data_IF_554379709651
#
_entry.id   IF_554379709651
#
_cell.length_a   1.000
_cell.length_b   1.000
_cell.length_c   1.000
_cell.angle_alpha   90.00
_cell.angle_beta   90.00
_cell.angle_gamma   90.00
#
_symmetry.space_group_name_H-M   'P 1'
#
loop_
_entity.id
_entity.type
_entity.pdbx_description
1 polymer ?
#
# COMPACT_ATOMS: atom_id res chain seq x y z
N UNK A 1 -20.05 -59.18 53.73
CA UNK A 1 -19.08 -58.35 53.54
C UNK A 1 -18.02 -58.28 52.15
N UNK A 2 -18.31 -58.90 51.12
CA UNK A 2 -17.68 -58.72 49.95
C UNK A 2 -18.37 -57.82 48.73
N UNK A 3 -19.66 -57.53 48.84
CA UNK A 3 -20.42 -56.67 47.80
C UNK A 3 -20.07 -55.38 48.07
N UNK A 4 -19.60 -55.09 49.06
CA UNK A 4 -19.80 -53.19 49.24
C UNK A 4 -18.26 -53.00 48.97
N UNK A 5 -17.22 -53.88 48.23
CA UNK A 5 -15.84 -53.71 48.54
C UNK A 5 -15.65 -53.35 46.40
N UNK A 6 -16.73 -54.37 45.52
CA UNK A 6 -16.65 -53.70 44.35
C UNK A 6 -17.86 -52.62 44.04
N UNK A 7 -18.28 -52.15 44.49
CA UNK A 7 -19.28 -50.94 44.19
C UNK A 7 -18.20 -49.83 44.02
N UNK A 8 -17.31 -49.74 45.17
CA UNK A 8 -16.16 -48.50 45.45
C UNK A 8 -15.11 -48.84 44.46
N UNK A 9 -15.15 -50.01 43.78
CA UNK A 9 -13.70 -50.07 42.44
C UNK A 9 -14.47 -49.41 41.48
N UNK A 10 -15.46 -50.21 41.14
CA UNK A 10 -16.20 -49.58 39.68
C UNK A 10 -16.64 -48.18 39.79
N UNK A 11 -16.58 -47.32 40.66
CA UNK A 11 -17.41 -46.00 41.07
C UNK A 11 -15.76 -45.27 41.05
N UNK A 12 -14.70 -45.82 41.12
CA UNK A 12 -13.82 -45.04 41.34
C UNK A 12 -12.71 -45.18 39.84
N UNK A 13 -13.25 -46.21 39.13
CA UNK A 13 -13.04 -46.54 37.83
C UNK A 13 -13.76 -45.30 36.78
N UNK A 14 -14.58 -45.32 36.70
CA UNK A 14 -16.16 -44.28 36.32
C UNK A 14 -15.36 -43.05 36.59
N UNK A 15 -15.16 -42.89 37.56
CA UNK A 15 -14.80 -41.17 37.83
C UNK A 15 -13.13 -40.84 37.06
N UNK A 16 -12.38 -41.91 36.64
CA UNK A 16 -11.85 -41.81 36.07
C UNK A 16 -11.52 -41.50 34.94
N UNK A 17 -12.68 -41.69 33.92
CA UNK A 17 -13.00 -41.48 32.83
C UNK A 17 -13.76 -40.34 32.26
N UNK A 18 -13.98 -39.60 33.64
CA UNK A 18 -14.58 -38.14 33.20
C UNK A 18 -13.42 -36.99 32.83
N UNK A 19 -13.47 -37.20 31.61
CA UNK A 19 -12.51 -36.00 30.46
C UNK A 19 -11.46 -35.28 31.39
N UNK A 20 -10.35 -35.37 31.31
CA UNK A 20 -9.92 -33.57 31.87
C UNK A 20 -9.87 -32.99 30.52
N UNK A 21 -10.58 -31.46 30.66
CA UNK A 21 -10.89 -30.87 29.54
C UNK A 21 -9.82 -30.59 28.81
N UNK A 22 -9.59 -31.22 27.86
CA UNK A 22 -8.88 -30.69 26.15
C UNK A 22 -8.21 -29.47 27.22
N UNK A 23 -6.76 -29.26 26.57
CA UNK A 23 -5.97 -27.70 26.92
C UNK A 23 -6.79 -26.67 26.00
N UNK A 24 -7.67 -25.69 26.27
CA UNK A 24 -8.00 -24.81 25.44
C UNK A 24 -7.44 -24.63 24.16
N UNK A 25 -7.24 -24.25 23.24
CA UNK A 25 -6.31 -24.16 22.08
C UNK A 25 -5.56 -22.49 22.29
N UNK A 26 -4.42 -22.13 22.70
CA UNK A 26 -4.15 -20.96 22.85
C UNK A 26 -5.27 -19.82 21.76
N UNK A 27 -5.43 -18.67 22.93
CA UNK A 27 -6.63 -18.29 21.98
C UNK A 27 -5.76 -17.21 21.19
N UNK A 28 -6.15 -17.20 19.88
CA UNK A 28 -5.22 -16.66 18.39
C UNK A 28 -5.12 -15.12 19.15
N UNK A 29 -3.77 -14.61 18.92
CA UNK A 29 -3.09 -13.39 19.20
C UNK A 29 -4.10 -12.32 18.22
N UNK A 30 -4.59 -11.48 18.46
CA UNK A 30 -4.96 -10.08 18.30
C UNK A 30 -4.12 -9.42 16.78
N UNK A 31 -5.24 -9.64 15.76
CA UNK A 31 -4.33 -8.89 14.94
C UNK A 31 -3.40 -8.22 15.00
N UNK A 32 -2.11 -7.63 14.61
CA UNK A 32 -1.08 -6.61 14.66
C UNK A 32 -1.92 -5.84 13.44
N UNK A 33 -1.50 -4.27 14.08
CA UNK A 33 -1.80 -2.84 12.90
C UNK A 33 -1.56 -3.53 11.55
N UNK A 34 0.04 -4.25 11.32
CA UNK A 34 0.48 -4.77 9.98
C UNK A 34 -1.09 -5.55 9.55
N UNK A 35 -1.42 -6.62 10.50
CA UNK A 35 -1.93 -7.56 9.31
C UNK A 35 -3.60 -6.83 9.57
N UNK A 36 -4.14 -6.09 10.36
CA UNK A 36 -5.10 -5.37 9.95
C UNK A 36 -5.26 -4.20 8.61
N UNK A 37 -4.04 -3.59 8.92
CA UNK A 37 -3.33 -2.84 7.34
C UNK A 37 -3.69 -3.51 6.27
N UNK A 38 -3.01 -5.16 6.02
CA UNK A 38 -2.99 -5.65 5.01
C UNK A 38 -4.71 -6.45 4.10
N UNK A 39 -5.07 -6.58 5.95
CA UNK A 39 -6.50 -7.35 5.17
C UNK A 39 -7.43 -6.12 4.96
N UNK A 40 -7.31 -4.86 5.26
CA UNK A 40 -7.93 -3.37 5.15
C UNK A 40 -7.89 -3.31 3.82
N UNK A 41 -6.54 -3.33 3.13
CA UNK A 41 -6.66 -3.50 1.45
C UNK A 41 -7.00 -4.75 0.59
N UNK A 42 -7.05 -5.96 1.56
CA UNK A 42 -7.44 -7.10 0.84
C UNK A 42 -8.79 -7.17 0.54
N UNK A 43 -9.41 -6.81 1.70
CA UNK A 43 -10.92 -6.90 1.96
C UNK A 43 -11.69 -5.60 0.31
N UNK A 44 -10.48 -4.78 0.37
CA UNK A 44 -11.01 -3.72 -0.62
C UNK A 44 -11.00 -4.05 -1.89
N UNK A 45 -10.01 -5.16 -2.25
CA UNK A 45 -10.01 -5.16 -3.89
C UNK A 45 -11.13 -6.53 -3.81
N UNK A 46 -11.09 -7.39 -3.03
CA UNK A 46 -12.39 -8.56 -2.64
C UNK A 46 -13.33 -7.95 -3.04
N UNK A 47 -13.94 -6.40 -2.34
CA UNK A 47 -15.42 -6.22 -2.67
C UNK A 47 -15.15 -5.17 -3.40
N UNK A 48 -14.30 -4.63 -4.70
CA UNK A 48 -14.24 -3.93 -5.39
C UNK A 48 -14.73 -2.97 -5.09
N UNK A 49 -14.32 -2.44 -4.07
CA UNK A 49 -14.74 -0.91 -2.95
C UNK A 49 -14.15 -0.13 -4.32
N UNK A 50 -12.96 -0.06 -4.70
CA UNK A 50 -12.44 0.99 -5.68
C UNK A 50 -13.09 0.70 -6.68
N UNK A 51 -13.60 0.18 -7.45
CA UNK A 51 -14.32 -0.61 -8.85
C UNK A 51 -14.31 -1.80 -9.20
N UNK A 52 -14.69 -2.29 -10.18
CA UNK A 52 -14.25 -3.41 -10.59
C UNK A 52 -13.84 -3.15 -12.44
N UNK A 53 -12.52 -4.29 -12.27
CA UNK A 53 -12.20 -4.41 -14.05
C UNK A 53 -13.33 -5.52 -14.84
N UNK A 54 -13.31 -5.27 -16.25
CA UNK A 54 -13.78 -6.13 -16.99
C UNK A 54 -14.40 -7.21 -16.82
N UNK A 55 -13.26 -7.57 -15.87
CA UNK A 55 -13.72 -9.37 -15.76
C UNK A 55 -14.14 -9.81 -14.25
N UNK A 56 -14.86 -8.39 -13.76
CA UNK A 56 -15.66 -8.30 -12.40
C UNK A 56 -14.97 -8.61 -11.52
N UNK A 57 -13.68 -8.43 -11.44
CA UNK A 57 -12.75 -8.60 -10.24
C UNK A 57 -12.71 -7.20 -9.31
N UNK A 58 -12.13 -6.74 -8.45
CA UNK A 58 -11.47 -5.40 -7.85
C UNK A 58 -10.45 -4.85 -8.45
N UNK A 59 -10.25 -3.81 -8.71
CA UNK A 59 -9.57 -3.06 -9.66
C UNK A 59 -8.77 -1.90 -8.44
N UNK A 60 -7.63 -1.09 -8.92
CA UNK A 60 -7.04 -0.27 -7.97
C UNK A 60 -8.27 1.40 -8.41
N UNK A 61 -9.19 0.85 -8.68
CA UNK A 61 -10.59 1.96 -9.10
C UNK A 61 -10.18 3.26 -10.54
N UNK A 62 -11.34 3.85 -10.53
CA UNK A 62 -11.27 4.74 -11.67
C UNK A 62 -10.19 5.92 -11.98
N UNK A 63 -9.42 6.35 -10.62
CA UNK A 63 -8.43 6.94 -10.77
C UNK A 63 -6.86 6.32 -11.49
N UNK A 64 -6.85 5.25 -11.56
CA UNK A 64 -5.80 4.39 -11.92
C UNK A 64 -6.24 3.21 -13.88
N UNK A 65 -7.55 4.04 -14.32
CA UNK A 65 -7.95 3.36 -15.64
C UNK A 65 -7.00 4.29 -16.56
N UNK A 66 -6.92 3.81 -17.93
CA UNK A 66 -6.31 4.42 -18.65
C UNK A 66 -6.78 5.92 -19.16
N UNK A 67 -7.89 6.08 -19.15
CA UNK A 67 -8.50 7.31 -19.77
C UNK A 67 -8.38 8.07 -18.50
N UNK A 68 -8.55 8.02 -17.48
CA UNK A 68 -8.23 9.02 -16.10
C UNK A 68 -6.87 9.13 -16.02
N UNK A 69 -5.98 8.51 -16.06
CA UNK A 69 -4.49 8.92 -16.22
C UNK A 69 -3.76 9.35 -17.68
N UNK A 70 -4.12 9.25 -18.51
CA UNK A 70 -3.96 9.91 -19.39
C UNK A 70 -3.03 10.91 -19.72
N UNK A 71 -3.64 12.47 -19.02
CA UNK A 71 -2.78 13.31 -18.56
C UNK A 71 -1.58 12.99 -17.84
N UNK A 72 -1.71 12.61 -16.98
CA UNK A 72 -0.64 11.82 -15.75
C UNK A 72 0.39 11.29 -16.14
N UNK A 73 0.24 10.37 -17.74
CA UNK A 73 1.10 9.34 -18.49
C UNK A 73 1.75 10.37 -18.85
N UNK A 74 1.57 11.02 -19.68
CA UNK A 74 2.32 12.21 -20.50
C UNK A 74 3.48 12.67 -19.77
N UNK A 75 2.75 13.45 -18.79
CA UNK A 75 3.74 14.04 -17.64
C UNK A 75 4.75 12.78 -17.00
N UNK A 76 4.36 11.96 -16.83
CA UNK A 76 5.50 11.02 -16.25
C UNK A 76 6.34 10.63 -16.84
N UNK A 77 6.14 9.71 -18.25
CA UNK A 77 6.87 9.62 -19.09
C UNK A 77 8.09 11.09 -19.19
N UNK A 78 7.71 12.33 -19.69
CA UNK A 78 8.88 13.15 -19.53
C UNK A 78 9.48 13.62 -19.31
N UNK A 79 8.57 13.57 -17.71
CA UNK A 79 9.51 13.43 -16.37
C UNK A 79 10.51 12.45 -15.90
N UNK A 80 10.14 11.32 -16.31
CA UNK A 80 11.41 10.26 -16.20
C UNK A 80 12.36 10.60 -17.82
N UNK A 81 12.53 11.07 -18.84
CA UNK A 81 13.26 11.26 -19.95
C UNK A 81 13.86 12.63 -19.22
N UNK A 82 13.10 13.85 -18.74
CA UNK A 82 13.99 15.02 -18.34
C UNK A 82 15.20 14.50 -17.12
N UNK A 83 14.77 13.53 -16.23
CA UNK A 83 15.32 13.44 -15.09
C UNK A 83 16.70 12.29 -15.12
N UNK A 84 16.30 11.88 -16.52
CA UNK A 84 17.12 10.85 -16.62
C UNK A 84 17.13 9.68 -15.91
N UNK A 85 15.67 9.24 -15.24
CA UNK A 85 15.58 8.34 -14.44
C UNK A 85 15.89 6.89 -14.90
N UNK A 86 16.52 6.08 -14.34
CA UNK A 86 17.18 4.73 -14.65
C UNK A 86 16.60 3.38 -13.53
N UNK A 87 15.46 4.20 -12.39
CA UNK A 87 15.03 3.06 -11.46
C UNK A 87 14.09 3.62 -10.98
N UNK A 88 13.20 3.06 -10.88
CA UNK A 88 11.55 3.16 -10.29
C UNK A 88 10.91 2.09 -9.39
N UNK A 89 10.95 2.63 -7.99
CA UNK A 89 10.14 1.87 -6.84
C UNK A 89 8.49 2.93 -7.24
N UNK A 90 7.42 1.62 -7.38
CA UNK A 90 6.12 2.09 -7.49
C UNK A 90 5.56 1.82 -6.36
N UNK A 91 5.41 2.39 -4.86
CA UNK A 91 4.84 2.48 -3.75
C UNK A 91 3.53 2.09 -3.58
N UNK A 92 2.93 1.15 -3.75
CA UNK A 92 1.04 0.74 -4.22
C UNK A 92 0.82 1.02 -5.52
N UNK A 93 1.71 -0.21 -6.44
CA UNK A 93 1.41 -0.14 -7.99
C UNK A 93 0.18 -0.96 -8.12
N UNK A 94 -0.61 -1.10 -7.24
CA UNK A 94 -1.99 -1.96 -7.70
C UNK A 94 -1.69 -3.21 -8.59
N UNK A 95 -3.22 -3.07 -9.57
CA UNK A 95 -2.99 -3.91 -10.17
C UNK A 95 -2.55 -3.33 -11.70
N UNK A 96 -1.58 -2.43 -11.98
CA UNK A 96 -0.81 -1.86 -12.56
C UNK A 96 -1.72 -1.39 -14.15
N UNK A 97 -3.00 -0.85 -13.81
CA UNK A 97 -3.46 -0.69 -15.27
C UNK A 97 -2.95 0.51 -15.59
N UNK A 98 -2.72 1.56 -15.11
CA UNK A 98 -2.15 2.52 -16.37
C UNK A 98 -0.33 2.63 -16.63
N UNK A 99 -0.06 2.14 -15.77
CA UNK A 99 1.71 1.81 -15.81
C UNK A 99 1.77 1.16 -17.31
N UNK A 100 0.99 -0.08 -17.08
CA UNK A 100 1.30 -1.41 -18.21
C UNK A 100 1.11 -0.35 -20.07
N UNK A 101 0.66 0.72 -19.78
CA UNK A 101 0.74 1.56 -21.20
C UNK A 101 1.70 2.54 -20.85
N UNK A 102 2.68 2.38 -20.42
CA UNK A 102 3.60 3.54 -19.76
C UNK A 102 5.42 2.43 -21.13
N UNK A 103 6.06 3.74 -21.13
CA UNK A 103 7.18 3.05 -21.94
C UNK A 103 8.60 2.30 -20.55
N UNK A 104 8.75 1.38 -20.54
CA UNK A 104 9.60 1.21 -19.09
C UNK A 104 11.00 0.86 -19.89
N UNK A 105 11.18 1.14 -21.19
CA UNK A 105 12.55 0.77 -21.96
C UNK A 105 13.56 1.07 -21.39
N UNK A 106 14.33 0.32 -20.88
CA UNK A 106 15.96 1.05 -20.27
C UNK A 106 15.67 1.85 -18.34
N UNK A 107 14.72 1.49 -17.93
CA UNK A 107 13.78 1.88 -16.63
C UNK A 107 13.90 -0.07 -16.39
N UNK A 108 14.43 0.31 -15.00
CA UNK A 108 14.62 -0.77 -13.93
C UNK A 108 12.86 -0.48 -12.73
N UNK A 109 12.22 -0.86 -13.17
CA UNK A 109 10.84 -0.91 -12.60
C UNK A 109 10.48 -1.88 -11.69
N UNK A 110 10.10 -1.77 -10.34
CA UNK A 110 9.94 -2.46 -9.34
C UNK A 110 8.54 -1.90 -8.75
N UNK A 111 7.40 -2.83 -9.39
CA UNK A 111 6.36 -2.26 -8.56
C UNK A 111 6.07 -3.13 -7.04
N UNK A 112 5.42 -2.78 -5.80
CA UNK A 112 5.17 -2.69 -4.55
C UNK A 112 3.64 -2.79 -4.11
N UNK A 113 3.20 -4.05 -3.33
CA UNK A 113 1.85 -3.35 -2.74
C UNK A 113 1.66 -4.47 -1.67
N UNK A 114 1.02 -4.08 -1.06
CA UNK A 114 0.57 -5.16 0.32
C UNK A 114 -0.41 -6.37 -0.27
N UNK A 115 -0.85 -6.29 -1.50
CA UNK A 115 -2.20 -7.24 -1.41
C UNK A 115 -1.56 -8.12 -2.33
N UNK A 116 -1.06 -9.78 -1.90
CA UNK A 116 -0.34 -10.39 -2.86
C UNK A 116 -1.04 -10.96 -3.97
N UNK A 117 -2.34 -11.23 -3.66
CA UNK A 117 -2.75 -11.59 -5.20
C UNK A 117 -3.12 -10.64 -6.17
N UNK A 118 -2.82 -9.68 -6.24
CA UNK A 118 -2.68 -8.44 -6.94
C UNK A 118 -1.22 -8.46 -8.07
N UNK A 119 -0.09 -8.81 -6.96
CA UNK A 119 1.40 -8.97 -7.27
C UNK A 119 0.96 -10.07 -8.13
N UNK A 120 0.92 -11.04 -7.83
CA UNK A 120 0.97 -12.39 -8.32
C UNK A 120 0.42 -12.60 -9.76
N UNK A 121 -0.93 -11.55 -9.69
CA UNK A 121 -1.79 -11.25 -11.01
C UNK A 121 -0.42 -10.35 -11.87
N UNK A 122 -0.10 -9.61 -11.49
CA UNK A 122 1.05 -8.60 -12.12
C UNK A 122 2.60 -9.26 -12.49
N UNK A 123 2.75 -10.11 -12.02
CA UNK A 123 3.99 -11.08 -12.02
C UNK A 123 4.09 -12.19 -13.50
N UNK A 124 2.48 -12.81 -13.10
CA UNK A 124 2.31 -13.34 -14.31
C UNK A 124 1.62 -12.47 -16.13
N UNK A 125 1.45 -11.17 -15.49
CA UNK A 125 0.76 -10.79 -17.11
C UNK A 125 1.74 -9.70 -16.94
N UNK A 126 2.53 -9.10 -16.49
CA UNK A 126 3.36 -8.22 -16.75
C UNK A 126 4.90 -8.31 -16.67
N UNK A 127 5.43 -9.01 -15.70
CA UNK A 127 6.52 -9.61 -15.45
C UNK A 127 7.54 -9.64 -16.65
N UNK A 128 8.62 -8.76 -16.50
CA UNK A 128 9.84 -8.60 -17.40
C UNK A 128 11.15 -8.47 -16.67
N UNK A 129 12.41 -8.28 -17.92
CA UNK A 129 13.63 -8.40 -16.91
C UNK A 129 13.51 -6.97 -16.66
N UNK A 130 13.24 -6.05 -16.80
CA UNK A 130 13.39 -4.79 -16.08
C UNK A 130 12.04 -4.15 -15.81
N UNK A 131 10.99 -5.09 -15.38
CA UNK A 131 9.33 -4.74 -14.85
C UNK A 131 9.56 -5.93 -13.96
N UNK A 132 9.51 -5.54 -12.67
CA UNK A 132 9.35 -6.57 -11.51
C UNK A 132 8.36 -6.30 -10.58
N UNK A 133 8.03 -7.23 -9.83
CA UNK A 133 6.75 -7.36 -8.84
C UNK A 133 7.00 -7.47 -7.47
N UNK A 134 6.93 -6.88 -6.16
CA UNK A 134 6.90 -7.21 -5.08
C UNK A 134 5.74 -7.30 -4.35
N UNK A 135 5.60 -8.39 -3.21
CA UNK A 135 4.95 -8.18 -2.20
C UNK A 135 5.74 -6.94 -1.00
N UNK A 136 5.03 -5.75 -0.31
CA UNK A 136 5.76 -5.47 0.93
C UNK A 136 4.54 -4.27 1.04
N UNK A 137 4.60 -4.54 2.22
CA UNK A 137 4.27 -3.07 3.33
C UNK A 137 4.76 -1.79 3.41
N UNK A 138 4.30 -0.64 2.16
CA UNK A 138 5.33 0.51 1.97
C UNK A 138 5.22 1.02 3.31
N UNK A 139 4.26 0.87 4.68
CA UNK A 139 4.49 1.64 5.91
C UNK A 139 5.58 1.17 7.12
N UNK A 140 5.61 -0.31 6.99
CA UNK A 140 6.52 -1.34 7.59
C UNK A 140 8.03 -1.76 7.20
N UNK A 141 7.82 -2.03 6.01
CA UNK A 141 8.69 -2.79 5.08
C UNK A 141 10.04 -1.29 4.59
N UNK A 142 10.99 -1.53 4.52
CA UNK A 142 12.21 -0.83 4.12
C UNK A 142 12.17 -0.93 2.17
N UNK A 143 11.98 0.46 1.90
CA UNK A 143 12.07 0.30 0.44
C UNK A 143 13.24 0.67 -0.05
N UNK A 144 13.78 -0.29 -1.51
CA UNK A 144 14.87 -0.39 -1.94
C UNK A 144 15.16 0.66 -2.96
N UNK A 145 16.32 1.44 -3.20
CA UNK A 145 16.70 2.15 -3.67
C UNK A 145 16.54 2.22 -5.16
N UNK A 146 16.00 3.83 -5.37
CA UNK A 146 15.99 4.35 -6.72
C UNK A 146 16.24 5.23 -6.96
N UNK A 147 15.78 6.12 -8.49
CA UNK A 147 16.16 7.45 -8.72
C UNK A 147 14.62 7.78 -8.45
N UNK A 148 13.77 7.29 -8.45
CA UNK A 148 11.83 7.87 -8.54
C UNK A 148 11.61 7.00 -7.69
N UNK A 149 10.97 7.44 -6.61
CA UNK A 149 9.68 6.80 -6.00
C UNK A 149 8.55 7.29 -6.61
N UNK A 150 7.60 6.37 -6.63
CA UNK A 150 6.40 6.81 -6.98
C UNK A 150 5.10 6.45 -6.15
N UNK A 151 4.19 7.20 -5.50
CA UNK A 151 3.15 7.09 -4.49
C UNK A 151 1.89 7.61 -5.14
N UNK A 152 1.20 6.81 -5.49
CA UNK A 152 0.07 7.69 -6.53
C UNK A 152 -1.48 6.51 -5.95
N UNK A 153 -2.16 7.59 -5.33
CA UNK A 153 -3.23 7.30 -4.99
C UNK A 153 -3.34 6.56 -3.51
N UNK A 154 -2.27 6.29 -2.77
CA UNK A 154 -1.89 5.38 -1.73
C UNK A 154 -2.61 6.21 -0.36
N UNK A 155 -1.80 7.23 -0.28
CA UNK A 155 -1.64 8.12 1.01
C UNK A 155 -3.13 8.45 1.58
N UNK A 156 -4.30 8.51 0.54
CA UNK A 156 -5.51 9.21 1.20
C UNK A 156 -6.21 8.27 1.65
N UNK A 157 -5.70 6.78 1.80
CA UNK A 157 -6.71 5.78 1.86
C UNK A 157 -5.54 5.29 3.46
N UNK A 158 -4.45 5.48 4.19
CA UNK A 158 -3.77 5.17 5.36
C UNK A 158 -3.87 6.69 6.19
N UNK A 159 -3.83 5.61 7.36
CA UNK A 159 -4.04 6.74 8.96
C UNK A 159 -3.15 8.08 8.84
N UNK A 160 -2.91 8.55 9.88
CA UNK A 160 -2.51 9.68 9.53
C UNK A 160 -0.77 8.97 9.70
N UNK A 161 -1.06 8.24 11.38
CA UNK A 161 0.38 7.21 11.72
C UNK A 161 1.49 7.09 10.70
N UNK A 162 0.21 6.31 9.94
CA UNK A 162 1.28 5.65 8.72
C UNK A 162 1.46 6.61 7.57
N UNK A 163 0.94 7.70 7.13
CA UNK A 163 1.31 8.45 6.00
C UNK A 163 3.23 9.35 7.43
N UNK A 164 2.86 9.01 8.07
CA UNK A 164 3.94 10.41 8.91
C UNK A 164 5.14 9.02 8.64
N UNK A 165 5.18 7.69 8.88
CA UNK A 165 6.14 6.76 8.85
C UNK A 165 6.46 6.47 7.24
N UNK A 166 5.10 6.76 6.16
CA UNK A 166 6.23 6.64 4.69
C UNK A 166 6.57 8.05 4.71
N UNK A 167 6.21 9.11 4.89
CA UNK A 167 7.14 9.93 4.62
C UNK A 167 8.27 10.48 5.22
N UNK A 168 8.54 9.49 6.13
CA UNK A 168 9.63 9.30 6.98
C UNK A 168 10.77 8.62 5.81
N UNK A 169 10.92 7.80 5.42
CA UNK A 169 11.16 7.06 3.88
C UNK A 169 12.06 8.22 2.91
N UNK A 170 11.19 9.39 2.37
CA UNK A 170 11.11 9.61 1.22
C UNK A 170 12.36 10.82 0.80
N UNK A 171 13.44 11.38 2.04
CA UNK A 171 14.66 11.80 1.29
C UNK A 171 15.57 10.98 1.27
N UNK A 172 15.42 9.55 1.36
CA UNK A 172 16.45 8.68 0.65
C UNK A 172 16.22 8.47 -1.17
N UNK A 173 15.29 8.66 -1.28
CA UNK A 173 15.49 9.26 -3.08
C UNK A 173 15.73 10.50 -3.94
N UNK A 174 16.67 10.22 -4.85
CA UNK A 174 16.81 11.75 -5.52
C UNK A 174 15.35 12.20 -6.25
N UNK A 175 14.07 11.81 -6.49
CA UNK A 175 12.69 12.50 -7.03
C UNK A 175 11.90 11.74 -6.03
N UNK A 176 10.83 12.31 -5.64
CA UNK A 176 9.66 11.53 -5.35
C UNK A 176 8.23 12.14 -6.16
N UNK A 177 7.63 11.48 -6.06
CA UNK A 177 6.28 11.70 -7.22
C UNK A 177 4.86 11.50 -6.30
N UNK A 178 4.33 12.03 -5.94
CA UNK A 178 3.17 11.82 -4.35
C UNK A 178 2.13 12.28 -5.91
N UNK A 179 1.10 12.05 -5.67
CA UNK A 179 -0.44 12.15 -6.52
C UNK A 179 -0.92 11.93 -5.22
N UNK A 180 -2.55 12.79 -4.84
CA UNK A 180 -3.45 12.08 -4.31
C UNK A 180 -4.34 12.92 -4.68
N UNK A 181 -6.12 13.02 -4.73
CA UNK A 181 -6.80 13.70 -4.75
C UNK A 181 -6.60 14.45 -3.29
N UNK A 182 -7.16 16.12 -4.64
CA UNK A 182 -7.43 17.53 -3.01
C UNK A 182 -8.58 17.66 -3.81
N UNK A 183 -9.25 18.23 -2.82
CA UNK A 183 -10.46 19.27 -2.61
C UNK A 183 -9.78 20.63 -2.25
N UNK A 184 -10.63 21.51 -3.26
CA UNK A 184 -10.02 23.21 -2.86
C UNK A 184 -11.05 23.49 -1.61
N UNK A 185 -12.37 22.75 -1.30
CA UNK A 185 -13.05 23.23 -0.27
C UNK A 185 -13.17 22.38 0.89
N UNK A 186 -12.75 21.59 0.92
CA UNK A 186 -12.72 20.46 2.10
C UNK A 186 -11.36 20.82 3.07
N UNK A 187 -11.04 22.09 3.44
CA UNK A 187 -9.69 21.74 4.76
C UNK A 187 -10.08 20.97 5.84
N UNK A 188 -11.33 20.93 6.48
CA UNK A 188 -11.52 20.35 7.22
C UNK A 188 -11.38 18.23 7.31
N UNK A 189 -11.85 17.81 6.29
CA UNK A 189 -11.73 16.73 6.12
C UNK A 189 -10.30 16.25 5.71
N UNK A 190 -9.44 16.63 5.64
CA UNK A 190 -8.04 16.43 5.28
C UNK A 190 -7.39 16.13 6.91
N UNK A 191 -8.55 16.73 7.86
CA UNK A 191 -7.89 16.85 9.23
C UNK A 191 -8.52 15.60 9.78
N UNK A 192 -9.32 15.02 9.23
CA UNK A 192 -9.82 13.64 9.96
C UNK A 192 -8.85 12.82 9.87
N UNK A 193 -8.80 11.81 10.68
CA UNK A 193 -8.09 10.48 10.47
C UNK A 193 -9.33 9.42 9.99
N UNK A 194 -8.48 9.07 9.08
CA UNK A 194 -9.28 7.78 8.97
C UNK A 194 -8.44 6.36 8.91
N UNK A 195 -9.57 4.97 8.92
CA UNK A 195 -9.03 4.03 9.16
C UNK A 195 -8.04 3.41 7.69
N UNK A 196 -7.20 2.56 7.98
CA UNK A 196 -6.35 2.08 6.82
C UNK A 196 -7.69 1.54 5.63
N UNK A 197 -7.44 2.15 4.57
CA UNK A 197 -8.84 1.56 3.59
C UNK A 197 -9.86 2.37 3.88
N UNK A 198 -9.68 3.06 4.45
CA UNK A 198 -10.58 4.21 3.87
C UNK A 198 -10.33 5.41 2.77
N UNK A 199 -10.96 6.38 2.61
CA UNK A 199 -10.66 7.29 1.83
C UNK A 199 -11.22 8.64 2.32
N UNK A 200 -10.13 9.51 1.63
CA UNK A 200 -10.59 11.20 2.04
C UNK A 200 -9.20 11.90 1.06
N UNK A 201 -9.80 13.02 0.37
CA UNK A 201 -9.19 13.86 -0.41
C UNK A 201 -7.81 14.50 0.69
N UNK A 202 -6.58 14.45 0.16
CA UNK A 202 -5.27 14.44 1.12
C UNK A 202 -4.02 15.70 0.42
N UNK A 203 -4.44 16.72 0.48
CA UNK A 203 -3.73 17.70 0.52
C UNK A 203 -2.07 17.97 1.47
N UNK A 204 -0.68 16.77 0.92
CA UNK A 204 0.26 16.89 1.86
C UNK A 204 0.80 18.72 2.04
N UNK A 205 0.42 19.03 1.18
CA UNK A 205 1.16 20.61 1.28
C UNK A 205 0.63 21.60 2.47
N UNK A 206 -0.51 21.21 3.24
CA UNK A 206 -1.06 21.20 4.02
C UNK A 206 -1.11 20.96 5.80
N UNK A 207 -1.52 21.52 6.42
CA UNK A 207 -1.43 20.99 7.97
C UNK A 207 -2.37 19.82 8.01
N UNK A 208 -1.61 18.76 8.86
CA UNK A 208 -0.86 18.75 9.34
C UNK A 208 0.81 18.75 9.41
N UNK A 209 0.54 18.12 7.56
CA UNK A 209 2.01 17.36 7.04
C UNK A 209 2.70 18.69 6.73
N UNK A 210 2.02 20.04 5.72
CA UNK A 210 3.06 21.01 5.18
C UNK A 210 3.77 20.28 4.89
N UNK A 211 4.06 19.44 4.05
CA UNK A 211 5.26 18.95 3.01
C UNK A 211 5.88 20.15 1.77
N UNK A 212 6.84 20.54 1.90
CA UNK A 212 7.76 21.37 0.97
C UNK A 212 7.94 20.59 0.09
N UNK A 213 7.03 20.91 -1.22
CA UNK A 213 7.36 19.99 -2.77
C UNK A 213 7.07 21.25 -3.55
N UNK A 214 7.36 21.17 -5.17
CA UNK A 214 7.02 21.49 -6.18
C UNK A 214 5.34 20.56 -6.36
N UNK A 215 4.48 21.76 -6.70
CA UNK A 215 2.76 21.15 -7.14
C UNK A 215 3.43 21.32 -8.87
N UNK A 216 3.66 20.31 -9.72
CA UNK A 216 4.16 19.94 -10.89
C UNK A 216 3.05 19.51 -11.62
N UNK A 217 1.57 19.24 -11.54
CA UNK A 217 1.25 18.61 -12.22
C UNK A 217 -0.04 18.63 -11.09
N UNK A 218 -1.72 19.60 -11.99
CA UNK A 218 -2.95 19.32 -11.36
C UNK A 218 -3.66 19.58 -12.75
N UNK A 219 -4.52 18.22 -12.41
CA UNK A 219 -5.48 18.10 -13.66
C UNK A 219 -7.03 17.35 -12.73
N UNK A 220 -8.16 17.41 -13.47
CA UNK A 220 -9.14 17.07 -13.19
C UNK A 220 -9.53 15.54 -13.82
N UNK A 221 -10.56 15.10 -12.48
CA UNK A 221 -11.09 13.75 -12.62
C UNK A 221 -12.45 13.64 -11.73
N UNK A 222 -13.30 13.98 -12.92
CA UNK A 222 -14.65 14.27 -12.66
C UNK A 222 -14.91 15.03 -11.77
N UNK A 223 -15.19 15.22 -10.38
CA UNK A 223 -15.48 16.59 -9.16
C UNK A 223 -13.96 16.10 -8.81
N UNK A 224 -13.19 15.15 -8.39
CA UNK A 224 -11.93 15.57 -8.06
C UNK A 224 -11.04 15.90 -8.92
N UNK A 225 -9.47 16.91 -7.93
CA UNK A 225 -8.79 17.40 -8.78
C UNK A 225 -7.25 16.73 -7.75
N UNK A 226 -6.49 15.88 -9.27
CA UNK A 226 -5.36 15.31 -8.93
C UNK A 226 -4.19 15.87 -9.09
N UNK A 227 -3.94 15.97 -7.44
CA UNK A 227 -2.43 17.03 -7.38
C UNK A 227 -1.22 16.12 -7.36
N UNK A 228 0.05 16.43 -8.45
CA UNK A 228 1.34 16.07 -8.38
C UNK A 228 2.62 16.71 -7.77
N UNK A 229 2.98 16.15 -6.78
CA UNK A 229 3.68 16.89 -5.68
C UNK A 229 4.99 16.02 -6.02
N UNK A 230 5.85 17.03 -6.38
CA UNK A 230 7.52 16.78 -6.65
C UNK A 230 8.16 16.96 -5.25
N UNK A 231 8.93 16.09 -4.83
CA UNK A 231 10.42 16.36 -4.00
C UNK A 231 11.68 15.90 -4.39
N UNK A 232 12.41 16.46 -4.10
CA UNK A 232 13.80 16.21 -3.74
C UNK A 232 14.72 16.26 -2.72
N UNK A 233 15.32 14.68 -3.38
CA UNK A 233 15.65 14.50 -1.39
C UNK A 233 17.54 13.91 -1.58
N UNK A 234 18.41 13.76 -1.04
CA UNK A 234 19.46 13.73 -1.09
C UNK A 234 20.12 12.66 -1.98
N UNK A 235 18.89 11.68 -1.97
CA UNK A 235 19.37 10.90 -3.76
C UNK A 235 20.23 9.48 -2.67
N UNK A 236 20.34 9.45 -1.23
CA UNK A 236 20.95 8.37 -0.45
C UNK A 236 22.38 8.51 -0.27
N UNK A 237 23.01 9.86 -0.84
CA UNK A 237 24.32 10.00 -0.57
C UNK A 237 24.63 9.30 0.70
N UNK A 238 25.36 7.72 0.60
CA UNK A 238 26.65 8.15 2.05
C UNK A 238 26.87 8.87 1.82
N UNK A 239 27.53 9.55 3.15
CA UNK A 239 27.87 10.38 3.61
C UNK A 239 29.60 9.89 3.03
N UNK A 240 30.56 10.60 1.71
CA UNK A 240 31.51 10.10 1.55
C UNK A 240 32.27 11.31 2.76
N UNK A 241 32.44 10.58 3.50
CA UNK A 241 33.87 11.08 4.42
C UNK A 241 34.77 11.79 3.02
N UNK A 242 34.88 12.72 3.18
CA UNK A 242 35.84 13.97 2.67
C UNK A 242 37.30 13.92 3.44
N UNK A 243 37.81 13.56 3.10
CA UNK A 243 39.15 13.74 3.96
C UNK A 243 39.63 15.18 3.62
#
# INVERSE_FOLDING_TARGET
MLVAALGVLLYRDYVREADEPEPLAPAAAAPTEDDARREGFERAYARGQWGRNKQGKGSSGAGSTLESTRVYRVFLQDFLAAHEIRSVVDAGCGDWEFSRAMDWTGIDYLGLDIVAPVIEANRRRYGAANVRFAVADIVRDDLPPADLLLVKDVLQHLSHADIARVLAKLPRYRHVLIVNDVQQDSLSAAYQDIPTGGYRPLDLTQPPYSLRGAKVLAYRLGTNTKLVLHLQGDGGRAGGNGR
#
